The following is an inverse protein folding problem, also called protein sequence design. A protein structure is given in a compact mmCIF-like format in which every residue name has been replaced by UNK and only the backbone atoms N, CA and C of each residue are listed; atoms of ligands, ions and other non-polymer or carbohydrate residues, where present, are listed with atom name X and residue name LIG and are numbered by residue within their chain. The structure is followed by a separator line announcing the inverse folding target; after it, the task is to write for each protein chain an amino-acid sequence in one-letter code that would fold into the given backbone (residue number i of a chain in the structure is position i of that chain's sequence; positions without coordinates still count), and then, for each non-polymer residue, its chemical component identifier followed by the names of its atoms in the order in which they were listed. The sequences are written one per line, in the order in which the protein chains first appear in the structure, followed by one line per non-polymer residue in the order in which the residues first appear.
data_IF_218726009334
#
_entry.id   IF_218726009334
#
_cell.length_a   1.000
_cell.length_b   1.000
_cell.length_c   1.000
_cell.angle_alpha   90.00
_cell.angle_beta   90.00
_cell.angle_gamma   90.00
#
_symmetry.space_group_name_H-M   'P 1'
#
loop_
_entity.id
_entity.type
_entity.pdbx_description
1 polymer ?
#
# COMPACT_ATOMS: atom_id res chain seq x y z
N UNK A 1 26.82 -2.10 6.81
CA UNK A 1 25.76 -1.02 6.49
C UNK A 1 24.58 -1.22 7.71
N UNK A 2 23.84 0.01 7.87
CA UNK A 2 22.56 -0.12 8.69
C UNK A 2 21.97 -0.09 7.30
N UNK A 3 20.92 -1.18 8.00
CA UNK A 3 19.76 -1.35 7.03
C UNK A 3 19.00 -0.01 7.95
N UNK A 4 18.81 0.97 7.05
CA UNK A 4 17.70 1.91 7.60
C UNK A 4 16.28 2.08 6.85
N UNK A 5 16.03 1.19 6.64
CA UNK A 5 15.02 0.92 5.45
C UNK A 5 13.88 -0.51 5.91
N UNK A 6 14.23 -0.62 7.32
CA UNK A 6 13.17 -1.76 7.77
C UNK A 6 12.46 -1.25 9.26
N UNK A 7 12.65 0.16 9.60
CA UNK A 7 12.43 1.21 11.01
C UNK A 7 11.03 1.46 10.10
N UNK A 8 10.14 0.16 10.75
CA UNK A 8 8.30 0.79 10.36
C UNK A 8 8.25 2.02 12.21
N UNK A 9 7.86 3.02 11.36
CA UNK A 9 6.88 4.02 13.11
C UNK A 9 5.56 4.03 12.59
N UNK A 10 4.49 3.25 13.75
CA UNK A 10 3.58 3.45 14.52
C UNK A 10 2.35 2.50 13.55
N UNK A 11 2.23 1.10 14.29
CA UNK A 11 1.83 0.03 13.59
C UNK A 11 0.17 -0.11 13.62
N UNK A 12 0.12 0.52 12.14
CA UNK A 12 -1.28 -0.72 11.86
C UNK A 12 -0.91 -1.59 11.54
N UNK A 13 -2.08 -2.26 11.19
CA UNK A 13 -2.25 -3.73 10.79
C UNK A 13 -2.94 -4.10 9.44
N UNK A 14 -3.66 -3.59 9.25
CA UNK A 14 -4.86 -3.53 7.97
C UNK A 14 -3.54 -3.46 6.51
N UNK A 15 -3.81 -4.32 5.40
CA UNK A 15 -3.05 -3.83 4.34
C UNK A 15 -4.31 -3.48 2.99
N UNK A 16 -4.63 -2.43 2.51
CA UNK A 16 -5.40 -3.03 1.03
C UNK A 16 -5.08 -4.11 0.66
N UNK A 17 -5.86 -5.37 0.02
CA UNK A 17 -5.15 -6.54 -0.96
C UNK A 17 -6.87 -6.25 -1.96
N UNK A 18 -6.45 -6.30 -3.20
CA UNK A 18 -7.08 -6.80 -4.79
C UNK A 18 -8.28 -7.98 -4.25
N UNK A 19 -9.58 -7.57 -4.14
CA UNK A 19 -10.45 -9.10 -4.01
C UNK A 19 -10.25 -10.31 -5.19
N UNK A 20 -9.34 -9.68 -5.88
CA UNK A 20 -8.92 -10.72 -7.33
C UNK A 20 -8.13 -11.93 -6.13
N UNK A 21 -7.32 -11.06 -5.13
CA UNK A 21 -6.28 -12.36 -4.11
C UNK A 21 -7.62 -13.09 -3.71
N UNK A 22 -8.85 -12.75 -3.47
CA UNK A 22 -9.34 -13.15 -2.04
C UNK A 22 -10.47 -13.81 -2.44
N UNK A 23 -11.21 -13.37 -3.51
CA UNK A 23 -12.40 -14.54 -4.23
C UNK A 23 -11.81 -15.33 -5.02
N UNK A 24 -11.27 -15.10 -5.76
CA UNK A 24 -10.41 -15.91 -7.22
C UNK A 24 -9.15 -16.45 -6.38
N UNK A 25 -8.66 -16.38 -5.71
CA UNK A 25 -7.68 -16.89 -4.50
C UNK A 25 -6.43 -17.01 -5.50
N UNK A 26 -6.23 -15.55 -5.96
CA UNK A 26 -4.89 -15.04 -6.37
C UNK A 26 -4.08 -14.94 -6.21
N UNK A 27 -2.56 -15.46 -6.71
CA UNK A 27 -1.52 -14.78 -5.20
C UNK A 27 -1.24 -13.54 -5.16
N UNK A 28 -0.75 -13.01 -4.42
CA UNK A 28 -0.19 -11.70 -4.49
C UNK A 28 0.95 -11.55 -5.47
N UNK A 29 1.12 -10.56 -6.26
CA UNK A 29 2.16 -10.33 -7.84
C UNK A 29 3.06 -9.38 -7.68
N UNK A 30 2.43 -8.18 -6.87
CA UNK A 30 2.51 -6.75 -6.82
C UNK A 30 2.14 -6.06 -5.60
N UNK A 31 2.86 -5.58 -4.52
CA UNK A 31 2.93 -4.66 -3.94
C UNK A 31 3.98 -3.54 -3.59
N UNK A 32 2.94 -2.49 -3.13
CA UNK A 32 3.90 -1.29 -2.77
C UNK A 32 3.46 -0.71 -1.45
N UNK A 33 4.46 0.18 -0.77
CA UNK A 33 3.92 0.73 0.58
C UNK A 33 3.85 2.41 0.22
N UNK A 34 2.28 2.73 0.92
CA UNK A 34 2.21 4.39 0.88
C UNK A 34 2.16 4.53 2.07
N UNK A 35 2.01 5.89 2.24
CA UNK A 35 2.18 6.45 3.65
C UNK A 35 0.63 6.14 4.16
N UNK A 36 0.73 5.50 5.45
CA UNK A 36 -0.50 5.22 5.67
C UNK A 36 -1.33 6.24 6.11
N UNK A 37 -3.12 5.87 5.64
CA UNK A 37 -4.15 6.95 5.80
C UNK A 37 -4.82 7.14 7.33
N UNK A 38 -4.53 5.93 7.72
CA UNK A 38 -5.28 6.02 8.85
C UNK A 38 -4.74 5.26 10.00
N UNK A 39 -5.10 4.78 11.15
CA UNK A 39 -4.00 4.65 12.98
C UNK A 39 -3.73 2.94 12.39
N UNK A 40 -4.95 2.11 11.51
CA UNK A 40 -5.00 0.50 11.43
C UNK A 40 -4.18 0.71 10.42
N UNK A 41 -4.14 1.86 9.26
CA UNK A 41 -3.39 1.23 7.60
C UNK A 41 -2.22 0.91 8.39
N UNK A 42 -1.48 0.36 7.74
CA UNK A 42 0.02 -0.25 7.43
C UNK A 42 0.61 0.62 6.19
N UNK A 43 -0.43 1.18 5.06
CA UNK A 43 -0.01 2.02 3.75
C UNK A 43 0.56 0.46 3.07
N UNK A 44 0.63 -0.94 3.52
CA UNK A 44 0.71 -1.70 2.45
C UNK A 44 -0.55 -1.91 1.12
N UNK A 45 -0.36 -1.97 -0.03
CA UNK A 45 -1.51 -2.01 -1.16
C UNK A 45 -0.81 -3.35 -2.28
N UNK A 46 -1.76 -4.20 -1.89
CA UNK A 46 -1.16 -5.53 -2.58
C UNK A 46 -2.57 -6.02 -3.80
N UNK A 47 -1.68 -6.72 -4.73
CA UNK A 47 -2.47 -7.07 -6.20
C UNK A 47 -2.48 -8.24 -6.53
N UNK A 48 -2.78 -8.96 -7.21
CA UNK A 48 -2.85 -10.09 -8.33
C UNK A 48 -1.88 -10.27 -9.43
N UNK A 49 -1.80 -8.77 -10.09
CA UNK A 49 -0.94 -8.35 -11.44
C UNK A 49 -1.92 -8.82 -12.24
N UNK A 50 -3.30 -9.14 -12.40
CA UNK A 50 -4.15 -8.90 -13.23
C UNK A 50 -5.01 -8.35 -13.43
N UNK A 51 -5.13 -7.25 -12.41
CA UNK A 51 -6.18 -6.37 -12.34
C UNK A 51 -6.31 -5.36 -13.65
N UNK A 52 -6.97 -5.19 -14.27
CA UNK A 52 -7.35 -4.43 -15.57
C UNK A 52 -7.67 -2.80 -14.92
N UNK A 53 -7.53 -2.00 -15.91
CA UNK A 53 -7.44 -0.35 -15.25
C UNK A 53 -8.74 -0.25 -15.21
N UNK A 54 -9.67 -0.72 -15.73
CA UNK A 54 -11.31 -0.18 -15.05
C UNK A 54 -11.09 -0.81 -13.76
N UNK A 55 -11.11 -1.95 -13.42
CA UNK A 55 -11.09 -2.43 -11.74
C UNK A 55 -9.98 -1.32 -11.46
N UNK A 56 -8.60 -1.21 -11.69
CA UNK A 56 -8.16 -0.23 -10.77
C UNK A 56 -8.41 1.70 -10.42
N UNK A 57 -9.45 1.51 -11.78
CA UNK A 57 -10.38 3.00 -11.60
C UNK A 57 -11.32 2.86 -10.57
N UNK A 58 -11.87 1.66 -9.61
CA UNK A 58 -12.45 1.83 -9.08
C UNK A 58 -11.81 0.73 -7.80
N UNK A 59 -11.01 1.46 -7.23
CA UNK A 59 -9.98 0.60 -6.08
C UNK A 59 -10.54 0.63 -4.09
N UNK A 60 -12.07 1.98 -4.36
CA UNK A 60 -12.28 1.78 -3.18
C UNK A 60 -13.36 0.67 -2.95
N UNK A 61 -13.89 0.08 -3.99
CA UNK A 61 -15.05 -0.76 -4.32
C UNK A 61 -14.12 -2.10 -4.53
N UNK A 62 -12.84 -2.44 -5.00
CA UNK A 62 -11.97 -3.15 -5.46
C UNK A 62 -11.00 -4.04 -4.46
N UNK A 63 -10.87 -2.66 -3.37
CA UNK A 63 -10.02 -3.46 -2.76
C UNK A 63 -10.57 -3.85 -1.47
N UNK A 64 -10.05 -4.53 -0.15
CA UNK A 64 -10.36 -5.13 0.94
C UNK A 64 -9.46 -4.98 2.02
N UNK A 65 -9.65 -4.12 3.28
CA UNK A 65 -8.67 -4.12 4.45
C UNK A 65 -8.75 -5.91 4.91
N UNK A 66 -7.38 -6.32 4.80
CA UNK A 66 -6.55 -7.73 5.74
C UNK A 66 -5.46 -7.40 6.42
N UNK A 67 -6.27 -7.90 7.83
CA UNK A 67 -4.58 -8.16 8.57
C UNK A 67 -3.49 -8.28 8.12
N UNK A 68 -2.18 -7.63 7.88
CA UNK A 68 -1.13 -8.42 7.19
C UNK A 68 -0.73 -9.60 7.69
N UNK A 69 -0.77 -10.11 9.07
CA UNK A 69 -0.59 -11.22 9.53
C UNK A 69 -1.19 -12.17 8.79
N UNK A 70 -2.48 -12.52 8.37
CA UNK A 70 -3.34 -13.33 7.92
C UNK A 70 -2.76 -13.43 6.49
N UNK A 71 -2.59 -12.28 5.80
CA UNK A 71 -1.40 -12.57 4.37
C UNK A 71 -0.27 -13.21 4.55
N UNK A 72 0.33 -12.97 5.64
CA UNK A 72 1.66 -13.75 5.71
C UNK A 72 1.82 -15.40 6.09
N UNK A 73 0.27 -15.33 6.63
CA UNK A 73 0.42 -16.90 7.16
C UNK A 73 0.00 -17.27 5.56
N UNK A 74 -0.29 -16.96 4.85
CA UNK A 74 -0.97 -17.36 3.34
C UNK A 74 0.07 -17.46 2.67
N UNK A 75 0.94 -16.71 2.63
CA UNK A 75 2.26 -16.65 1.73
C UNK A 75 3.39 -15.97 2.39
N UNK A 76 4.23 -16.86 3.10
CA UNK A 76 5.19 -16.37 4.15
C UNK A 76 6.63 -15.69 2.64
N UNK A 77 6.36 -15.66 1.98
CA UNK A 77 7.15 -14.75 0.91
C UNK A 77 6.92 -13.45 1.46
N UNK A 78 6.16 -13.08 1.47
CA UNK A 78 5.72 -11.84 1.75
C UNK A 78 5.83 -11.12 3.26
N UNK A 79 6.44 -12.00 3.75
CA UNK A 79 6.89 -11.32 5.44
C UNK A 79 7.78 -10.91 5.66
N UNK A 80 9.29 -10.85 5.01
CA UNK A 80 10.16 -10.25 4.96
C UNK A 80 10.00 -8.42 3.98
N UNK A 81 9.08 -8.25 3.62
CA UNK A 81 8.86 -7.33 2.31
C UNK A 81 7.53 -6.51 3.09
N UNK A 82 6.92 -6.96 3.70
CA UNK A 82 6.15 -6.10 4.72
C UNK A 82 6.56 -5.38 5.75
N UNK A 83 7.84 -5.51 6.01
CA UNK A 83 8.90 -4.81 7.34
C UNK A 83 9.47 -3.34 6.70
N UNK A 84 9.53 -3.12 5.46
CA UNK A 84 9.70 -2.20 4.59
C UNK A 84 9.35 -0.94 4.70
N UNK A 85 9.86 0.06 5.08
CA UNK A 85 9.60 1.59 4.42
C UNK A 85 8.18 1.68 3.51
N UNK A 86 7.73 3.01 3.65
CA UNK A 86 7.12 3.54 2.59
C UNK A 86 7.58 4.31 1.22
N UNK A 87 7.42 3.93 0.11
CA UNK A 87 8.29 3.96 -1.44
C UNK A 87 8.87 3.20 -1.77
N UNK A 88 8.32 1.97 -0.88
CA UNK A 88 8.93 0.89 -1.48
C UNK A 88 7.66 -0.32 -2.00
N UNK A 89 8.51 -0.87 -3.44
CA UNK A 89 7.84 -1.35 -4.73
C UNK A 89 8.88 -2.71 -4.81
N UNK A 90 7.35 -4.05 -5.02
CA UNK A 90 7.68 -4.94 -5.11
C UNK A 90 7.15 -5.97 -5.91
N UNK A 91 7.91 -6.51 -7.22
CA UNK A 91 7.14 -7.64 -7.99
C UNK A 91 7.70 -8.74 -7.96
N UNK A 92 6.51 -9.84 -8.21
CA UNK A 92 7.05 -11.23 -8.85
C UNK A 92 6.06 -11.88 -9.87
N UNK A 93 6.80 -12.31 -10.66
CA UNK A 93 6.03 -12.69 -12.43
C UNK A 93 5.82 -14.37 -11.82
N UNK A 94 4.67 -14.74 -12.95
CA UNK A 94 3.80 -16.33 -12.73
C UNK A 94 5.43 -16.79 -13.14
N UNK A 95 6.27 -16.48 -13.76
CA UNK A 95 7.20 -17.36 -14.21
C UNK A 95 8.83 -17.34 -13.16
N UNK A 96 8.72 -16.27 -12.33
CA UNK A 96 9.68 -15.79 -11.31
C UNK A 96 8.58 -16.01 -9.90
N UNK A 97 8.87 -16.90 -9.22
CA UNK A 97 8.61 -17.06 -7.96
C UNK A 97 9.02 -15.53 -6.90
N UNK A 98 10.28 -15.08 -7.26
CA UNK A 98 11.45 -15.00 -6.76
C UNK A 98 10.66 -13.08 -6.66
N UNK A 99 10.94 -12.40 -5.21
CA UNK A 99 10.41 -11.05 -5.18
C UNK A 99 11.55 -10.08 -5.99
N UNK A 100 11.33 -9.19 -6.97
CA UNK A 100 12.35 -8.50 -7.60
C UNK A 100 11.83 -6.91 -7.16
N UNK A 101 12.60 -5.76 -6.24
CA UNK A 101 12.23 -4.22 -6.49
C UNK A 101 12.27 -4.08 -7.07
N UNK A 102 11.03 -3.01 -7.71
CA UNK A 102 10.80 -2.22 -8.84
C UNK A 102 11.24 -0.76 -8.18
N UNK A 103 11.67 0.06 -9.09
CA UNK A 103 12.48 1.25 -8.91
C UNK A 103 11.75 2.48 -9.86
N UNK A 104 11.23 1.97 -11.11
CA UNK A 104 10.53 2.82 -12.19
C UNK A 104 8.91 3.05 -11.48
N UNK A 105 8.32 2.11 -10.74
CA UNK A 105 7.38 2.55 -10.43
C UNK A 105 6.73 3.72 -9.44
N UNK A 106 5.92 4.59 -10.17
CA UNK A 106 5.03 6.28 -9.55
C UNK A 106 4.28 5.34 -8.76
N UNK A 107 4.68 5.41 -7.23
CA UNK A 107 3.48 4.95 -6.17
C UNK A 107 2.53 6.52 -6.23
N UNK A 108 0.83 5.96 -6.04
CA UNK A 108 0.13 7.42 -6.41
C UNK A 108 0.37 8.02 -5.11
N UNK A 109 0.08 9.25 -5.27
CA UNK A 109 -0.15 10.15 -4.17
C UNK A 109 -1.61 10.29 -3.79
N UNK A 110 -2.25 10.63 -2.40
CA UNK A 110 -3.15 11.46 -2.97
C UNK A 110 -2.71 12.95 -3.27
N UNK A 111 -3.27 12.97 -3.96
CA UNK A 111 -3.83 14.62 -4.34
C UNK A 111 -4.49 15.39 -3.40
N UNK A 112 -3.71 15.99 -2.12
CA UNK A 112 -4.36 16.80 -0.94
C UNK A 112 -3.87 18.29 -1.30
N UNK A 113 -4.72 18.97 -2.62
CA UNK A 113 -4.83 20.54 -2.79
C UNK A 113 -4.70 21.25 -1.02
N UNK A 114 -3.56 21.19 -1.53
CA UNK A 114 -2.87 22.30 0.18
C UNK A 114 -3.18 23.54 -0.38
N UNK A 115 -3.90 24.34 -0.18
CA UNK A 115 -4.25 25.95 -0.14
C UNK A 115 -3.05 27.04 0.77
N UNK A 116 -2.36 26.64 0.72
CA UNK A 116 -1.16 27.43 1.76
C UNK A 116 -1.80 28.97 1.24
N UNK A 117 -2.07 29.37 2.26
CA UNK A 117 -2.49 31.05 2.50
C UNK A 117 -1.88 31.85 3.57
N UNK A 118 -0.76 32.52 3.30
CA UNK A 118 -0.23 33.50 4.25
C UNK A 118 -1.29 34.57 5.18
N UNK A 119 -2.73 34.67 4.50
CA UNK A 119 -3.53 35.42 5.33
C UNK A 119 -3.67 34.72 6.62
N UNK A 120 -3.04 35.12 7.68
CA UNK A 120 -3.48 35.16 9.26
C UNK A 120 -4.84 34.97 9.90
N UNK A 121 -5.89 35.81 8.87
CA UNK A 121 -7.13 35.93 9.28
C UNK A 121 -8.11 34.79 8.56
N UNK A 122 -7.64 34.22 7.54
CA UNK A 122 -8.34 32.76 7.05
C UNK A 122 -8.62 31.47 7.46
N UNK A 123 -7.27 31.54 8.55
CA UNK A 123 -7.26 30.23 9.44
C UNK A 123 -7.75 30.23 10.78
N UNK A 124 -8.95 31.49 11.23
CA UNK A 124 -9.58 31.11 12.13
C UNK A 124 -11.34 31.26 11.93
N UNK A 125 -11.52 31.76 10.46
CA UNK A 125 -12.80 31.04 9.82
C UNK A 125 -13.50 30.03 9.58
N UNK A 126 -13.22 29.19 9.74
CA UNK A 126 -13.30 27.68 9.70
C UNK A 126 -14.20 26.59 10.69
N UNK A 127 -14.14 27.17 11.99
CA UNK A 127 -14.30 26.70 13.10
C UNK A 127 -15.53 27.37 13.61
N UNK A 128 -16.44 27.60 13.02
CA UNK A 128 -17.95 28.33 13.98
C UNK A 128 -19.08 27.30 13.27
#
# INVERSE_FOLDING_TARGET
MSNSETNQTKSGFLALVSKLCLDEKLPIRFLYKTVPEHLNDTGWRMYSGYEDNEYLANELANMLPVPVAKICEMDASLTELVSYNAGTVWERTPEQQQWQRVHDFKIPSANVDVNITNDVNKFNSEVL
#
